data_IF_781326983900
#
_entry.id   IF_781326983900
#
_cell.length_a   1.000
_cell.length_b   1.000
_cell.length_c   1.000
_cell.angle_alpha   90.00
_cell.angle_beta   90.00
_cell.angle_gamma   90.00
#
_symmetry.space_group_name_H-M   'P 1'
#
loop_
_entity.id
_entity.type
_entity.pdbx_description
1 polymer ?
#
# COMPACT_ATOMS: atom_id res chain seq x y z
N UNK A 1 3.46 31.12 -15.32
CA UNK A 1 3.72 30.91 -14.17
C UNK A 1 4.24 29.71 -13.03
N UNK A 2 5.09 29.04 -12.89
CA UNK A 2 5.18 27.26 -12.69
C UNK A 2 4.73 27.96 -10.83
N UNK A 3 3.77 27.41 -10.42
CA UNK A 3 3.45 27.26 -9.12
C UNK A 3 4.88 26.91 -8.35
N UNK A 4 4.76 28.09 -6.89
CA UNK A 4 5.85 27.68 -6.33
C UNK A 4 5.76 26.05 -5.89
N UNK A 5 6.82 25.21 -6.03
CA UNK A 5 6.64 23.68 -6.27
C UNK A 5 6.83 23.63 -4.27
N UNK A 6 6.17 23.69 -3.68
CA UNK A 6 6.23 23.65 -2.54
C UNK A 6 6.65 22.49 -2.19
N UNK A 7 8.04 21.68 -1.48
CA UNK A 7 8.22 20.69 -1.41
C UNK A 7 7.44 19.93 0.07
N UNK A 8 6.53 18.96 -0.53
CA UNK A 8 5.87 18.50 1.28
C UNK A 8 7.06 18.22 2.35
N UNK A 9 7.00 18.28 3.22
CA UNK A 9 8.05 18.37 4.35
C UNK A 9 8.10 16.29 4.35
N UNK A 10 9.52 15.68 4.13
CA UNK A 10 10.18 14.57 4.52
C UNK A 10 10.52 14.08 5.90
N UNK A 11 10.32 12.85 6.08
CA UNK A 11 10.47 12.29 7.24
C UNK A 11 11.87 11.80 7.38
N UNK A 12 12.78 11.33 8.14
CA UNK A 12 14.00 10.89 7.98
C UNK A 12 13.98 9.57 7.59
N UNK A 13 15.31 9.05 6.81
CA UNK A 13 15.36 7.66 5.96
C UNK A 13 15.28 6.60 7.07
N UNK A 14 14.73 5.58 6.39
CA UNK A 14 14.09 4.42 7.14
C UNK A 14 14.53 3.50 6.74
N UNK A 15 14.86 2.06 7.13
CA UNK A 15 14.57 1.22 6.99
C UNK A 15 13.73 -0.17 7.81
N UNK A 16 12.90 -0.72 7.11
CA UNK A 16 11.90 -1.54 7.27
C UNK A 16 12.22 -3.13 6.95
N UNK A 17 12.58 -3.96 8.01
CA UNK A 17 12.56 -5.51 7.77
C UNK A 17 10.91 -6.06 7.89
N UNK A 18 9.98 -5.77 8.87
CA UNK A 18 8.90 -6.40 8.95
C UNK A 18 8.81 -8.03 9.35
N UNK A 19 9.52 -7.65 10.34
CA UNK A 19 9.76 -8.80 11.61
C UNK A 19 8.35 -9.36 12.29
N UNK A 20 8.71 -10.40 13.00
CA UNK A 20 7.84 -10.77 13.68
C UNK A 20 6.58 -9.99 14.93
N UNK A 21 6.44 -8.76 14.81
CA UNK A 21 5.88 -7.48 15.54
C UNK A 21 5.24 -6.21 14.45
N UNK A 22 4.17 -5.93 13.93
CA UNK A 22 3.65 -5.47 12.85
C UNK A 22 3.65 -4.05 13.72
N UNK A 23 4.50 -2.98 12.73
CA UNK A 23 5.08 -2.05 13.32
C UNK A 23 3.95 -0.78 13.33
N UNK A 24 2.80 -1.52 14.02
CA UNK A 24 1.47 -0.20 13.98
C UNK A 24 1.92 1.28 13.89
N UNK A 25 3.28 1.39 14.49
CA UNK A 25 3.80 2.47 14.78
C UNK A 25 3.71 3.18 13.52
N UNK A 26 4.42 3.03 12.61
CA UNK A 26 4.88 3.47 11.15
C UNK A 26 4.07 3.14 10.25
N UNK A 27 3.28 2.36 10.48
CA UNK A 27 2.06 1.65 9.08
C UNK A 27 0.60 1.88 9.43
N UNK A 28 -0.09 2.05 8.30
CA UNK A 28 -1.95 2.36 8.70
C UNK A 28 -1.73 0.73 7.79
N UNK A 29 -2.45 -0.26 8.47
CA UNK A 29 -3.20 -1.21 7.99
C UNK A 29 -4.42 -1.22 7.44
N UNK A 30 -4.48 -1.49 5.71
CA UNK A 30 -6.25 -1.35 5.66
C UNK A 30 -7.12 -1.78 6.16
N UNK A 31 -7.93 -1.72 6.53
CA UNK A 31 -9.33 -2.26 6.83
C UNK A 31 -10.80 -1.78 6.31
N UNK A 32 -10.90 -1.43 4.93
CA UNK A 32 -11.86 -0.74 4.87
C UNK A 32 -13.10 -1.64 2.89
N UNK A 33 -13.95 -0.79 3.27
CA UNK A 33 -14.54 -1.60 2.02
C UNK A 33 -14.27 -0.08 1.19
N UNK A 34 -14.29 -1.09 -0.75
CA UNK A 34 -13.74 -0.39 -1.78
C UNK A 34 -15.34 -0.12 -2.53
N UNK A 35 -16.65 1.01 -2.01
CA UNK A 35 -17.52 0.28 -2.96
C UNK A 35 -17.60 1.01 -4.80
N UNK A 36 -16.75 2.06 -4.90
CA UNK A 36 -16.24 2.78 -6.25
C UNK A 36 -15.18 2.25 -6.67
N UNK A 37 -14.70 2.71 -7.90
CA UNK A 37 -13.37 2.25 -8.50
C UNK A 37 -12.75 0.89 -9.50
N UNK A 38 -11.74 0.80 -9.63
CA UNK A 38 -11.20 -0.65 -10.72
C UNK A 38 -11.34 -1.42 -9.81
N UNK A 39 -10.69 -1.33 -8.87
CA UNK A 39 -10.40 -2.60 -7.95
C UNK A 39 -11.67 -3.83 -8.09
N UNK A 40 -11.56 -5.00 -7.26
CA UNK A 40 -12.25 -6.13 -7.58
C UNK A 40 -12.19 -6.42 -6.32
N UNK A 41 -11.64 -6.00 -5.27
CA UNK A 41 -11.30 -6.67 -4.29
C UNK A 41 -11.94 -4.80 -2.85
N UNK A 42 -12.34 -5.89 -1.55
CA UNK A 42 -11.99 -4.92 -0.58
C UNK A 42 -10.88 -4.88 0.39
N UNK A 43 -10.16 -4.27 1.29
CA UNK A 43 -9.13 -4.24 1.93
C UNK A 43 -9.30 -4.46 3.18
N UNK A 44 -8.48 -5.94 3.73
CA UNK A 44 -8.36 -6.55 5.12
C UNK A 44 -7.49 -6.81 5.63
N UNK A 45 -6.99 -6.38 6.66
CA UNK A 45 -6.14 -5.85 7.56
C UNK A 45 -6.22 -7.51 8.07
N UNK A 46 -6.97 -8.64 8.21
CA UNK A 46 -6.53 -9.93 8.34
C UNK A 46 -5.51 -10.86 7.34
N UNK A 47 -5.66 -10.27 6.31
CA UNK A 47 -5.03 -10.40 4.78
C UNK A 47 -3.44 -9.79 4.82
N UNK A 48 -3.01 -9.15 6.03
CA UNK A 48 -1.90 -8.60 6.15
C UNK A 48 -1.25 -9.43 7.63
N UNK A 49 0.14 -9.72 7.08
CA UNK A 49 0.76 -11.12 8.23
C UNK A 49 2.30 -10.19 8.23
N UNK A 50 2.93 -10.37 9.38
CA UNK A 50 4.56 -10.30 9.49
C UNK A 50 4.94 -11.59 10.28
N UNK A 51 6.38 -11.90 9.82
CA UNK A 51 7.13 -13.16 10.60
C UNK A 51 8.59 -12.66 10.20
N UNK A 52 9.15 -14.31 10.13
CA UNK A 52 10.81 -14.28 10.22
C UNK A 52 10.97 -13.85 8.61
N UNK A 53 10.06 -14.07 8.08
CA UNK A 53 10.54 -13.74 6.14
C UNK A 53 9.93 -12.62 5.87
N UNK A 54 9.59 -11.77 6.53
CA UNK A 54 9.01 -9.99 7.08
C UNK A 54 7.37 -9.84 5.85
N UNK A 55 7.34 -9.28 5.32
CA UNK A 55 5.77 -9.12 5.37
C UNK A 55 5.04 -9.60 4.43
N UNK A 56 3.74 -10.53 4.19
CA UNK A 56 3.46 -10.65 3.43
C UNK A 56 1.70 -10.35 3.18
N UNK A 57 1.47 -10.03 1.98
CA UNK A 57 0.25 -9.29 1.33
C UNK A 57 -0.45 -10.92 0.94
N UNK A 58 -2.08 -11.12 1.54
CA UNK A 58 -2.62 -12.09 0.95
C UNK A 58 -3.75 -11.45 0.42
N UNK A 59 -4.77 -12.40 -1.20
CA UNK A 59 -5.71 -11.90 -1.75
C UNK A 59 -6.53 -13.61 -1.24
N UNK A 60 -7.50 -13.14 -0.48
CA UNK A 60 -8.56 -14.33 -0.46
C UNK A 60 -9.80 -14.33 -0.76
N UNK A 61 -10.52 -15.39 -1.06
CA UNK A 61 -11.67 -15.47 -1.95
C UNK A 61 -12.90 -14.75 -0.41
N UNK A 62 -14.19 -13.90 -0.95
CA UNK A 62 -14.66 -13.65 0.27
C UNK A 62 -15.76 -15.13 0.09
N UNK A 63 -16.81 -15.11 1.43
CA UNK A 63 -17.52 -16.44 1.34
C UNK A 63 -18.89 -16.44 0.51
N UNK A 64 -18.81 -14.87 0.70
CA UNK A 64 -20.11 -14.49 0.68
C UNK A 64 -20.23 -13.74 -1.33
N UNK A 65 -21.27 -14.14 -2.26
CA UNK A 65 -20.99 -14.25 -3.81
C UNK A 65 -21.26 -12.31 -3.81
N UNK A 66 -20.49 -11.35 -4.10
CA UNK A 66 -20.53 -10.24 -4.53
C UNK A 66 -19.72 -9.75 -5.72
N UNK A 67 -20.35 -8.51 -5.70
CA UNK A 67 -19.41 -7.65 -7.73
C UNK A 67 -17.78 -7.75 -6.94
N UNK A 68 -17.54 -7.89 -5.67
CA UNK A 68 -16.20 -7.46 -5.56
C UNK A 68 -15.82 -9.27 -4.37
N UNK A 69 -15.47 -9.99 -5.46
CA UNK A 69 -15.16 -11.31 -4.37
C UNK A 69 -13.85 -11.54 -3.88
N UNK A 70 -12.98 -10.60 -3.69
CA UNK A 70 -11.92 -10.95 -3.11
C UNK A 70 -11.67 -9.94 -2.07
N UNK A 71 -11.36 -10.34 -0.83
CA UNK A 71 -10.34 -9.61 -0.50
C UNK A 71 -8.90 -9.53 -0.32
N UNK A 72 -8.29 -7.97 -0.51
CA UNK A 72 -7.17 -7.82 -1.05
C UNK A 72 -6.26 -7.77 0.64
N UNK A 73 -4.92 -6.60 0.65
CA UNK A 73 -4.32 -6.11 1.61
C UNK A 73 -3.45 -5.06 0.88
N UNK A 74 -3.01 -4.01 1.82
CA UNK A 74 -2.56 -2.90 1.39
C UNK A 74 -1.79 -2.27 3.14
N UNK A 75 -0.79 -1.90 2.74
CA UNK A 75 -0.54 -1.16 4.39
C UNK A 75 0.81 0.40 3.95
N UNK A 76 0.28 0.78 4.46
CA UNK A 76 0.88 2.35 4.29
C UNK A 76 1.82 3.15 5.09
N UNK A 77 2.88 3.74 5.05
CA UNK A 77 2.79 4.43 5.85
C UNK A 77 2.41 5.60 6.77
N UNK A 78 2.53 5.85 7.93
CA UNK A 78 1.39 7.11 8.28
C UNK A 78 2.15 8.48 7.59
N UNK A 79 3.08 8.48 7.57
CA UNK A 79 4.53 9.52 6.99
C UNK A 79 4.42 9.85 5.44
N UNK A 80 4.59 11.17 5.12
CA UNK A 80 5.14 11.07 3.68
C UNK A 80 6.70 11.22 2.98
N UNK A 81 7.32 10.77 2.20
CA UNK A 81 8.53 10.99 2.29
C UNK A 81 8.69 11.58 0.82
N UNK A 82 9.83 12.13 0.40
CA UNK A 82 10.41 13.40 -0.94
C UNK A 82 11.05 12.34 -1.49
N UNK A 83 11.93 13.81 -2.53
CA UNK A 83 13.22 12.96 -2.96
C UNK A 83 13.74 12.30 -2.28
N UNK A 84 14.31 11.05 -2.83
CA UNK A 84 15.14 9.82 -2.35
C UNK A 84 15.35 8.50 -2.96
N UNK A 85 15.75 7.83 -2.29
CA UNK A 85 15.88 6.38 -3.15
C UNK A 85 14.75 5.41 -2.29
N UNK A 86 13.93 5.15 -2.94
CA UNK A 86 13.01 3.71 -2.85
C UNK A 86 13.89 2.81 -3.02
N UNK A 87 13.47 1.70 -1.99
CA UNK A 87 14.12 0.16 -2.51
C UNK A 87 13.26 -0.81 -1.67
N UNK A 88 12.68 -2.13 -2.47
CA UNK A 88 12.09 -2.78 -2.07
C UNK A 88 12.63 -4.07 -2.52
N UNK A 89 12.94 -4.89 -1.91
CA UNK A 89 12.92 -6.82 -1.92
C UNK A 89 11.59 -7.34 -1.76
N UNK A 90 10.84 -7.92 -2.61
CA UNK A 90 9.41 -8.44 -2.82
C UNK A 90 9.67 -9.15 -3.70
N UNK A 91 8.87 -10.13 -3.51
CA UNK A 91 8.63 -11.35 -4.80
C UNK A 91 7.03 -11.11 -4.76
N UNK A 92 6.52 -10.71 -6.28
CA UNK A 92 4.68 -10.78 -6.55
C UNK A 92 4.33 -11.99 -6.69
N UNK A 93 3.23 -11.80 -5.84
CA UNK A 93 2.21 -13.20 -6.21
C UNK A 93 2.03 -13.47 -8.06
N UNK A 94 1.62 -14.83 -7.79
CA UNK A 94 1.80 -15.16 -9.20
C UNK A 94 -0.01 -15.43 -9.57
N UNK A 95 -1.10 -14.92 -10.56
CA UNK A 95 -2.43 -14.76 -10.84
C UNK A 95 -2.68 -14.09 -12.18
N UNK A 96 -3.68 -14.56 -12.84
CA UNK A 96 -4.09 -14.10 -13.49
C UNK A 96 -5.38 -12.68 -13.09
N UNK A 97 -4.75 -11.66 -13.59
CA UNK A 97 -5.36 -10.22 -12.69
C UNK A 97 -5.06 -9.94 -11.46
N UNK A 98 -4.07 -10.12 -11.14
CA UNK A 98 -3.75 -9.54 -9.60
C UNK A 98 -2.53 -8.74 -10.23
N UNK A 99 -2.61 -7.51 -9.26
CA UNK A 99 -1.22 -7.17 -9.06
C UNK A 99 -0.67 -7.02 -8.00
N UNK A 100 0.86 -6.96 -7.65
CA UNK A 100 1.34 -6.73 -6.71
C UNK A 100 2.47 -5.70 -6.49
N UNK A 101 2.22 -4.86 -6.05
CA UNK A 101 2.71 -3.32 -5.96
C UNK A 101 3.76 -2.58 -4.52
N UNK A 102 4.26 -1.63 -5.39
CA UNK A 102 4.98 -1.11 -4.68
C UNK A 102 5.26 0.89 -4.98
N UNK A 103 4.91 1.67 -4.23
CA UNK A 103 4.48 2.87 -4.96
C UNK A 103 4.57 4.07 -3.65
N UNK A 104 4.49 5.19 -4.23
CA UNK A 104 4.39 6.51 -3.53
C UNK A 104 3.44 6.90 -4.24
N UNK A 105 2.59 7.61 -2.89
CA UNK A 105 0.88 8.18 -3.85
C UNK A 105 0.72 9.16 -2.86
N UNK A 106 0.30 10.82 -3.26
CA UNK A 106 -0.40 11.28 -2.52
C UNK A 106 -1.24 12.15 -3.22
N UNK A 107 -2.55 12.61 -3.20
CA UNK A 107 -3.45 13.10 -3.84
C UNK A 107 -5.13 14.00 -3.12
N UNK A 108 -6.23 14.38 -3.78
CA UNK A 108 -7.16 15.01 -3.33
C UNK A 108 -7.42 14.74 -2.01
N UNK A 109 -7.28 13.55 -1.52
CA UNK A 109 -8.04 13.03 -0.20
C UNK A 109 -7.00 13.32 0.98
N UNK A 110 -5.68 13.63 0.48
CA UNK A 110 -4.77 14.76 1.36
C UNK A 110 -4.38 15.67 1.38
N UNK A 111 -5.33 16.68 0.45
CA UNK A 111 -4.86 17.93 0.15
C UNK A 111 -4.14 18.33 -0.78
N UNK A 112 -4.03 17.48 -1.61
CA UNK A 112 -2.77 17.38 -2.33
C UNK A 112 -3.01 17.41 -4.51
N UNK A 113 -2.21 17.32 -5.06
CA UNK A 113 -2.21 17.22 -6.35
C UNK A 113 -2.08 15.28 -6.56
N UNK A 114 -2.43 14.94 -7.48
CA UNK A 114 -2.16 13.69 -7.72
C UNK A 114 -0.75 13.34 -7.96
N UNK A 115 0.41 12.71 -7.34
CA UNK A 115 1.43 12.61 -7.49
C UNK A 115 1.30 10.76 -7.58
N UNK A 116 2.39 10.23 -7.94
CA UNK A 116 2.68 8.93 -7.38
C UNK A 116 3.72 8.32 -8.95
N UNK A 117 3.89 7.38 -8.05
CA UNK A 117 5.47 6.55 -8.42
C UNK A 117 5.12 5.26 -8.04
N UNK A 118 4.97 4.55 -9.27
CA UNK A 118 5.03 2.75 -9.58
C UNK A 118 5.74 1.94 -9.68
N UNK A 119 5.91 0.76 -9.06
CA UNK A 119 6.44 -0.53 -9.31
C UNK A 119 5.27 -1.27 -9.39
N UNK A 120 4.92 -1.86 -10.24
CA UNK A 120 3.48 -3.06 -10.56
C UNK A 120 4.27 -4.19 -11.24
N UNK A 121 3.89 -5.74 -10.83
CA UNK A 121 3.84 -6.76 -11.26
C UNK A 121 2.56 -7.80 -11.52
#
# INVERSE_FOLDING_TARGET
MLDETRLIPTQPAFITLFGANTPERMWYLANHDVPEGFWRNDFRQENISTGANGLSLAITRKAERSARPWNGSEITTHEKYGYGRYEVVMSPARGSGLISSFFTFTGPYFGDQHDEIDIEF
#
